data_IF_232492592373
#
_entry.id   IF_232492592373
#
_cell.length_a   1.000
_cell.length_b   1.000
_cell.length_c   1.000
_cell.angle_alpha   90.00
_cell.angle_beta   90.00
_cell.angle_gamma   90.00
#
_symmetry.space_group_name_H-M   'P 1'
#
loop_
_entity.id
_entity.type
_entity.pdbx_description
1 polymer ?
#
# COMPACT_ATOMS: atom_id res chain seq x y z
N UNK A 1 -26.38 -20.55 -25.20
CA UNK A 1 -25.00 -20.01 -25.22
C UNK A 1 -24.98 -19.90 -23.77
N UNK A 2 -24.49 -20.74 -23.16
CA UNK A 2 -23.66 -20.81 -21.67
C UNK A 2 -22.43 -19.72 -22.09
N UNK A 3 -22.84 -18.70 -21.03
CA UNK A 3 -21.30 -18.16 -21.01
C UNK A 3 -20.78 -18.59 -19.61
N UNK A 4 -19.50 -19.19 -20.12
CA UNK A 4 -18.50 -20.08 -19.35
C UNK A 4 -18.52 -19.30 -17.85
N UNK A 5 -18.84 -20.05 -16.55
CA UNK A 5 -17.73 -19.26 -14.90
C UNK A 5 -16.56 -18.96 -15.47
N UNK A 6 -16.29 -19.32 -16.26
CA UNK A 6 -14.51 -19.19 -16.63
C UNK A 6 -14.27 -17.14 -16.59
N UNK A 7 -15.50 -16.47 -17.02
CA UNK A 7 -15.36 -15.11 -17.20
C UNK A 7 -15.30 -14.37 -15.93
N UNK A 8 -16.43 -15.21 -15.17
CA UNK A 8 -16.41 -14.09 -13.47
C UNK A 8 -15.12 -14.25 -12.85
N UNK A 9 -14.06 -14.99 -13.20
CA UNK A 9 -12.92 -15.11 -12.78
C UNK A 9 -11.87 -14.12 -12.96
N UNK A 10 -12.30 -13.49 -14.07
CA UNK A 10 -11.31 -12.50 -14.95
C UNK A 10 -11.52 -10.90 -14.45
N UNK A 11 -12.33 -10.61 -13.70
CA UNK A 11 -12.23 -9.16 -12.56
C UNK A 11 -12.08 -9.49 -11.10
N UNK A 12 -11.27 -9.97 -10.68
CA UNK A 12 -10.35 -9.36 -9.40
C UNK A 12 -9.72 -8.46 -10.11
N UNK A 13 -9.73 -7.18 -10.46
CA UNK A 13 -9.63 -5.90 -11.17
C UNK A 13 -9.42 -5.44 -9.21
N UNK A 14 -7.76 -5.06 -8.86
CA UNK A 14 -7.32 -4.83 -7.51
C UNK A 14 -8.32 -3.81 -7.27
N UNK A 15 -9.13 -3.65 -5.87
CA UNK A 15 -9.84 -2.42 -5.62
C UNK A 15 -8.68 -1.69 -4.83
N UNK A 16 -7.55 -1.87 -4.96
CA UNK A 16 -6.50 -0.62 -4.34
C UNK A 16 -6.04 0.53 -5.54
N UNK A 17 -6.27 1.39 -5.30
CA UNK A 17 -5.85 3.39 -5.70
C UNK A 17 -4.16 3.23 -6.06
N UNK A 18 -3.56 2.43 -5.44
CA UNK A 18 -1.86 2.56 -5.96
C UNK A 18 -1.94 0.66 -5.66
N UNK A 19 -0.83 0.14 -6.48
CA UNK A 19 -0.20 -1.17 -6.67
C UNK A 19 1.26 -1.33 -7.08
N UNK A 20 1.90 -2.08 -6.62
CA UNK A 20 3.46 -2.37 -6.57
C UNK A 20 3.70 -3.47 -6.25
N UNK A 21 5.17 -4.09 -6.53
CA UNK A 21 6.13 -5.15 -5.93
C UNK A 21 5.64 -5.73 -4.46
N UNK A 22 5.54 -7.03 -3.84
CA UNK A 22 5.90 -6.62 -3.00
C UNK A 22 6.97 -6.71 -2.11
N UNK A 23 7.95 -7.37 -3.28
CA UNK A 23 9.63 -6.78 -2.90
C UNK A 23 10.41 -6.73 -4.14
N UNK A 24 11.48 -5.82 -4.15
CA UNK A 24 12.53 -6.03 -5.27
C UNK A 24 13.86 -6.46 -4.40
N UNK A 25 14.98 -6.88 -5.58
CA UNK A 25 15.95 -7.71 -5.08
C UNK A 25 17.39 -7.05 -5.87
N UNK A 26 18.14 -6.62 -5.92
CA UNK A 26 19.62 -5.98 -6.88
C UNK A 26 20.42 -6.09 -6.51
N UNK A 27 21.49 -6.71 -6.77
CA UNK A 27 23.03 -6.91 -6.31
C UNK A 27 24.01 -5.52 -5.78
N UNK A 28 24.70 -5.44 -4.56
CA UNK A 28 25.05 -4.66 -4.12
C UNK A 28 26.27 -3.63 -5.38
N UNK A 29 26.64 -2.69 -5.92
CA UNK A 29 27.14 -1.88 -6.24
C UNK A 29 26.10 -1.87 -7.62
N UNK A 30 24.85 -2.89 -7.83
CA UNK A 30 23.85 -2.68 -9.05
C UNK A 30 22.71 -1.73 -8.60
N UNK A 31 21.62 -1.58 -9.68
CA UNK A 31 20.41 -1.08 -9.13
C UNK A 31 19.15 -2.03 -8.84
N UNK A 32 18.03 -1.37 -8.57
CA UNK A 32 16.85 -2.29 -8.36
C UNK A 32 15.73 -1.10 -9.23
N UNK A 33 15.08 -1.21 -9.96
CA UNK A 33 13.61 -0.43 -10.67
C UNK A 33 12.43 -0.66 -9.64
N UNK A 34 11.75 -0.02 -9.20
CA UNK A 34 10.51 -0.83 -8.73
C UNK A 34 9.05 0.48 -9.38
N UNK A 35 8.39 -0.23 -9.98
CA UNK A 35 7.06 -0.04 -10.70
C UNK A 35 5.97 0.14 -9.79
N UNK A 36 5.26 1.74 -9.51
CA UNK A 36 4.67 1.42 -9.12
C UNK A 36 2.92 2.22 -9.73
N UNK A 37 2.00 1.45 -9.61
CA UNK A 37 0.90 1.87 -10.55
C UNK A 37 0.00 2.66 -9.68
N UNK A 38 -1.12 3.10 -10.47
CA UNK A 38 -1.97 4.02 -9.38
C UNK A 38 -3.25 4.49 -10.43
N UNK A 39 -4.40 4.98 -10.17
CA UNK A 39 -5.70 5.18 -10.31
C UNK A 39 -5.66 6.11 -11.40
N UNK A 40 -6.39 6.34 -12.25
CA UNK A 40 -6.19 7.89 -13.08
C UNK A 40 -6.14 8.73 -12.41
N UNK A 41 -7.37 9.06 -11.62
CA UNK A 41 -7.49 10.45 -10.25
C UNK A 41 -6.61 10.79 -10.30
N UNK A 42 -5.29 9.92 -9.80
CA UNK A 42 -3.61 10.65 -9.22
C UNK A 42 -2.62 10.82 -9.75
N UNK A 43 -3.24 11.36 -11.39
CA UNK A 43 -2.38 11.52 -12.53
C UNK A 43 -1.55 12.90 -12.14
N UNK A 44 -1.91 14.30 -11.78
CA UNK A 44 -1.32 14.83 -11.34
C UNK A 44 -0.73 15.28 -9.74
N UNK A 45 -1.07 13.98 -8.77
CA UNK A 45 -0.48 14.60 -7.50
C UNK A 45 1.29 13.82 -7.50
N UNK A 46 0.99 14.55 -6.67
CA UNK A 46 3.12 14.70 -6.32
C UNK A 46 3.18 12.74 -6.20
N UNK A 47 3.87 12.22 -6.50
CA UNK A 47 4.48 10.95 -6.17
C UNK A 47 5.62 10.61 -5.58
N UNK A 48 5.89 9.87 -4.30
CA UNK A 48 6.90 10.10 -3.60
C UNK A 48 7.66 8.23 -3.07
N UNK A 49 9.06 8.52 -2.97
CA UNK A 49 10.05 7.23 -1.91
C UNK A 49 9.87 7.54 -0.81
N UNK A 50 9.80 6.72 0.15
CA UNK A 50 9.85 6.59 1.46
C UNK A 50 10.53 5.61 1.67
N UNK A 51 11.80 5.78 2.49
CA UNK A 51 12.20 4.50 3.74
C UNK A 51 12.18 4.92 5.02
N UNK A 52 11.88 3.44 5.60
CA UNK A 52 11.62 2.99 7.30
C UNK A 52 9.92 2.17 7.12
N UNK A 53 10.33 0.93 7.90
CA UNK A 53 9.19 0.29 8.33
C UNK A 53 7.92 0.83 9.04
N UNK A 54 7.72 2.17 9.37
CA UNK A 54 6.78 2.66 9.68
C UNK A 54 5.74 3.83 8.44
N UNK A 55 5.32 3.65 8.01
CA UNK A 55 4.18 4.71 6.95
C UNK A 55 4.25 5.91 7.66
N UNK A 56 3.72 6.63 8.83
CA UNK A 56 3.52 8.14 9.24
C UNK A 56 5.05 8.57 9.41
N UNK A 57 5.88 7.47 9.73
CA UNK A 57 7.53 8.49 10.02
C UNK A 57 8.73 8.06 9.07
N UNK A 58 8.11 7.28 7.59
CA UNK A 58 9.05 7.20 7.21
C UNK A 58 9.39 8.04 6.72
N UNK A 59 11.03 8.32 6.45
CA UNK A 59 11.62 9.13 5.68
C UNK A 59 11.72 9.33 4.02
N UNK A 60 11.16 10.36 3.50
CA UNK A 60 10.82 10.37 2.10
C UNK A 60 12.27 11.24 1.48
N UNK A 61 12.84 10.40 0.94
CA UNK A 61 13.79 10.51 0.21
C UNK A 61 13.74 10.95 -1.14
N UNK A 62 12.86 11.36 -2.27
CA UNK A 62 12.56 11.70 -3.28
C UNK A 62 10.60 12.18 -3.36
N UNK A 63 10.60 12.83 -3.98
CA UNK A 63 9.14 13.11 -4.39
C UNK A 63 9.27 13.88 -5.40
N UNK A 64 7.97 13.75 -6.69
CA UNK A 64 7.95 14.39 -7.79
C UNK A 64 7.10 15.83 -7.57
N UNK A 65 7.43 16.94 -8.53
CA UNK A 65 6.18 17.82 -8.70
C UNK A 65 4.80 17.98 -9.10
N UNK A 66 4.63 17.00 -9.48
CA UNK A 66 3.27 16.32 -9.82
C UNK A 66 3.18 16.13 -11.33
N UNK A 67 4.86 16.42 -11.78
CA UNK A 67 5.02 16.34 -13.41
C UNK A 67 5.30 14.98 -13.71
N UNK A 68 5.63 14.55 -14.84
CA UNK A 68 6.61 13.38 -15.83
C UNK A 68 8.12 14.41 -15.46
N UNK A 69 8.38 15.11 -15.24
CA UNK A 69 10.06 15.52 -14.69
C UNK A 69 10.18 14.58 -13.93
N UNK A 70 11.66 13.92 -14.42
CA UNK A 70 12.29 13.21 -13.78
C UNK A 70 13.23 13.82 -12.59
N UNK A 71 12.80 13.47 -11.59
CA UNK A 71 13.76 14.04 -10.39
C UNK A 71 14.72 13.50 -9.86
N UNK A 72 15.78 13.65 -9.40
CA UNK A 72 17.37 13.10 -8.90
C UNK A 72 17.53 13.53 -7.66
N UNK A 73 18.14 12.96 -6.44
CA UNK A 73 18.57 13.12 -5.15
C UNK A 73 19.39 11.62 -5.04
N UNK A 74 20.58 11.90 -5.49
CA UNK A 74 21.92 11.42 -4.69
C UNK A 74 21.71 10.02 -5.84
N UNK A 75 21.74 8.66 -5.11
CA UNK A 75 21.31 7.33 -5.65
C UNK A 75 20.23 7.09 -6.49
N UNK A 76 19.26 7.89 -5.81
CA UNK A 76 17.36 7.44 -5.85
C UNK A 76 17.07 8.61 -7.31
N UNK A 77 16.41 8.28 -8.27
CA UNK A 77 15.51 9.10 -9.33
C UNK A 77 14.13 8.54 -9.05
N UNK A 78 12.95 9.86 -9.16
CA UNK A 78 11.70 9.28 -9.42
C UNK A 78 10.85 9.59 -10.92
N UNK A 79 10.28 9.42 -11.69
CA UNK A 79 9.39 10.16 -12.74
C UNK A 79 8.49 9.55 -12.65
N UNK A 80 7.19 10.03 -13.19
CA UNK A 80 5.95 9.87 -13.17
C UNK A 80 5.95 9.88 -14.85
N UNK A 81 4.89 8.40 -14.97
CA UNK A 81 4.42 8.52 -16.41
C UNK A 81 3.07 8.44 -16.21
N UNK A 82 2.22 9.50 -16.58
CA UNK A 82 0.92 9.65 -16.47
C UNK A 82 0.11 9.70 -17.34
N UNK A 83 0.28 8.66 -18.51
CA UNK A 83 -0.19 8.15 -19.70
C UNK A 83 0.02 6.92 -19.44
N UNK A 84 0.78 5.85 -18.68
CA UNK A 84 0.46 4.73 -18.04
C UNK A 84 -0.20 4.20 -16.58
N UNK A 85 0.27 5.64 -15.89
CA UNK A 85 -0.90 5.56 -14.89
C UNK A 85 0.36 4.78 -13.74
N UNK A 86 1.39 5.54 -13.90
CA UNK A 86 2.38 4.81 -13.11
C UNK A 86 3.62 5.62 -12.95
N UNK A 87 4.10 5.17 -11.73
CA UNK A 87 5.69 5.79 -11.83
C UNK A 87 6.27 5.21 -11.46
N UNK A 88 8.13 5.09 -12.06
CA UNK A 88 9.08 4.63 -11.28
C UNK A 88 10.30 5.17 -10.43
N UNK A 89 10.79 4.27 -9.71
CA UNK A 89 11.42 4.93 -8.81
C UNK A 89 12.96 3.95 -9.28
N UNK A 90 14.11 4.24 -9.03
CA UNK A 90 15.40 3.85 -9.31
C UNK A 90 16.44 4.13 -8.48
N UNK A 91 16.78 2.88 -7.99
CA UNK A 91 17.91 3.06 -7.12
C UNK A 91 19.27 2.62 -7.42
N UNK A 92 20.12 3.59 -7.67
CA UNK A 92 21.42 3.13 -8.11
C UNK A 92 22.52 3.08 -6.98
N UNK A 93 23.58 2.40 -7.55
CA UNK A 93 24.77 1.76 -6.61
C UNK A 93 24.44 1.25 -4.91
N UNK A 94 23.91 0.59 -5.21
CA UNK A 94 23.22 0.18 -3.93
C UNK A 94 24.31 -0.53 -2.86
N UNK A 95 23.83 -0.59 -1.98
CA UNK A 95 24.52 -1.05 -0.93
C UNK A 95 23.51 -1.49 0.13
N UNK A 96 24.58 -2.30 1.18
CA UNK A 96 23.85 -3.60 1.91
C UNK A 96 23.10 -3.20 3.06
N UNK A 97 23.31 -1.28 3.16
CA UNK A 97 22.50 -0.70 4.30
C UNK A 97 20.91 0.07 3.67
N UNK A 98 20.93 -0.36 2.27
CA UNK A 98 19.82 -0.24 1.16
C UNK A 98 18.79 -0.98 1.74
N UNK A 99 19.17 -2.39 2.10
CA UNK A 99 18.28 -2.90 2.52
C UNK A 99 16.99 -2.74 3.75
N UNK A 100 16.04 -2.91 3.41
CA UNK A 100 15.03 -1.49 4.01
C UNK A 100 13.10 -2.13 3.73
N UNK A 101 12.78 -1.30 4.56
CA UNK A 101 11.12 -1.27 4.26
C UNK A 101 10.97 0.25 3.19
N UNK A 102 10.51 -0.29 2.05
CA UNK A 102 9.95 1.00 1.47
C UNK A 102 8.69 1.33 1.13
N UNK A 103 8.48 2.84 0.37
CA UNK A 103 6.78 2.83 0.50
C UNK A 103 6.68 3.87 -0.86
N UNK A 104 6.49 3.73 -2.09
CA UNK A 104 5.80 4.31 -2.85
C UNK A 104 4.12 5.41 -2.59
N UNK A 105 4.24 6.11 -2.93
CA UNK A 105 3.27 7.43 -1.87
C UNK A 105 3.08 8.17 -3.46
N UNK A 106 1.69 8.63 -2.45
CA UNK A 106 0.77 9.89 -3.47
C UNK A 106 0.51 10.50 -2.81
N UNK A 107 0.70 12.13 -3.04
CA UNK A 107 0.27 13.15 -2.06
C UNK A 107 -1.30 13.26 -2.12
N UNK A 108 -1.95 13.15 -0.99
CA UNK A 108 -3.39 13.29 -1.20
C UNK A 108 -3.73 14.41 0.15
N UNK A 109 -4.86 15.48 -0.39
CA UNK A 109 -5.98 15.79 0.92
C UNK A 109 -6.19 14.85 1.86
N UNK A 110 -5.53 14.69 2.50
CA UNK A 110 -5.86 14.55 3.80
C UNK A 110 -4.91 12.99 4.39
N UNK A 111 -5.30 12.03 4.16
CA UNK A 111 -4.12 10.67 4.61
C UNK A 111 -3.56 10.54 2.74
N UNK A 112 -2.13 10.62 2.66
CA UNK A 112 -1.56 10.06 1.11
C UNK A 112 -2.27 7.96 1.32
N UNK A 113 -1.70 8.11 0.17
CA UNK A 113 -1.85 6.77 -0.55
C UNK A 113 -0.82 6.44 -0.09
N UNK A 114 -0.30 5.03 -0.06
CA UNK A 114 0.84 4.33 -0.39
C UNK A 114 0.78 2.84 -0.57
N UNK A 115 1.89 2.17 -1.31
CA UNK A 115 2.04 0.70 -1.38
C UNK A 115 3.66 0.10 -0.63
N UNK A 116 3.70 -0.82 0.45
CA UNK A 116 4.75 -1.12 0.91
C UNK A 116 5.44 -1.73 0.34
N UNK A 117 7.05 -1.92 0.19
CA UNK A 117 8.00 -2.42 -0.65
C UNK A 117 9.01 -3.02 0.30
N UNK A 118 9.71 -4.01 0.38
CA UNK A 118 10.88 -4.59 1.12
C UNK A 118 11.75 -4.71 -0.53
N UNK A 119 13.02 -3.36 0.19
CA UNK A 119 14.07 -3.62 -0.66
C UNK A 119 15.19 -4.71 0.07
N UNK A 120 15.79 -5.79 -1.15
CA UNK A 120 16.74 -6.63 -1.13
C UNK A 120 17.95 -6.05 -1.42
N UNK A 121 18.98 -5.76 -0.80
CA UNK A 121 20.16 -6.18 -1.69
C UNK A 121 21.02 -7.50 -1.32
N UNK A 122 21.80 -8.50 -3.05
CA UNK A 122 22.42 -9.30 -2.24
C UNK A 122 23.89 -8.86 -2.41
N UNK A 123 25.11 -9.71 -1.63
CA UNK A 123 26.08 -9.30 -1.57
C UNK A 123 26.33 -9.90 -2.62
N UNK A 124 27.60 -8.97 -2.96
CA UNK A 124 28.71 -9.32 -4.53
C UNK A 124 29.38 -10.64 -3.92
N UNK A 125 28.86 -11.64 -4.59
CA UNK A 125 29.55 -12.78 -4.65
C UNK A 125 30.93 -12.39 -4.96
N UNK A 126 32.11 -12.78 -3.95
CA UNK A 126 33.87 -13.25 -4.70
C UNK A 126 33.46 -14.53 -5.07
N UNK A 127 33.53 -14.53 -6.36
CA UNK A 127 33.81 -15.82 -6.80
C UNK A 127 34.92 -16.68 -5.97
N UNK A 128 34.60 -17.55 -5.58
CA UNK A 128 35.67 -18.23 -4.90
C UNK A 128 34.84 -19.74 -4.57
N UNK A 129 35.32 -20.56 -5.59
CA UNK A 129 35.16 -21.98 -5.38
C UNK A 129 34.61 -22.44 -4.24
N UNK A 130 33.79 -23.82 -3.96
CA UNK A 130 33.58 -24.21 -3.50
C UNK A 130 34.05 -25.21 -2.45
N UNK A 131 33.64 -24.19 -1.21
CA UNK A 131 34.59 -24.76 0.37
C UNK A 131 33.53 -24.73 0.89
N UNK A 132 32.52 -25.94 0.99
CA UNK A 132 31.92 -26.29 2.65
C UNK A 132 32.66 -25.85 3.81
N UNK A 133 32.60 -25.69 4.98
CA UNK A 133 32.36 -25.90 6.05
C UNK A 133 31.82 -26.23 6.52
N UNK A 134 31.67 -27.80 7.57
CA UNK A 134 31.21 -28.43 8.67
C UNK A 134 30.29 -27.75 8.86
N UNK A 135 28.96 -28.46 9.47
CA UNK A 135 28.12 -27.98 10.57
C UNK A 135 28.36 -27.43 12.46
N UNK A 136 27.55 -27.14 12.99
CA UNK A 136 27.89 -26.93 14.35
C UNK A 136 28.54 -25.82 15.26
N UNK A 137 27.99 -25.20 16.21
CA UNK A 137 26.83 -25.58 17.89
C UNK A 137 25.87 -24.10 17.53
N UNK A 138 25.01 -24.37 18.09
CA UNK A 138 24.16 -23.31 18.90
C UNK A 138 24.66 -22.15 19.65
N UNK A 139 24.74 -21.41 19.82
CA UNK A 139 24.56 -20.24 20.82
C UNK A 139 22.86 -19.29 20.93
N UNK A 140 22.35 -19.79 22.25
CA UNK A 140 20.86 -19.23 22.03
C UNK A 140 21.08 -17.88 22.26
N UNK A 141 20.14 -16.94 21.95
CA UNK A 141 19.98 -15.74 22.81
C UNK A 141 18.97 -15.19 22.17
N UNK A 142 17.57 -15.67 22.64
CA UNK A 142 15.99 -15.02 22.79
C UNK A 142 16.44 -13.43 23.07
N UNK A 143 15.77 -12.18 21.62
CA UNK A 143 15.43 -10.96 22.37
C UNK A 143 14.04 -10.95 21.44
N UNK A 144 12.91 -11.58 22.10
CA UNK A 144 11.79 -11.59 21.73
C UNK A 144 11.14 -10.12 22.32
N UNK A 145 11.22 -9.27 22.48
CA UNK A 145 10.71 -8.29 23.41
C UNK A 145 10.44 -6.64 21.96
N UNK A 146 9.12 -6.49 21.45
CA UNK A 146 8.21 -6.30 22.20
C UNK A 146 6.93 -6.16 21.00
N UNK A 147 6.93 -6.97 19.91
CA UNK A 147 6.13 -6.37 18.44
C UNK A 147 4.65 -7.19 19.21
N UNK A 148 4.49 -8.18 20.02
CA UNK A 148 3.01 -8.71 20.89
C UNK A 148 2.53 -7.69 21.67
N UNK A 149 2.91 -6.29 22.20
CA UNK A 149 2.86 -5.61 23.50
C UNK A 149 1.90 -4.80 22.26
N UNK A 150 2.63 -4.25 21.45
CA UNK A 150 1.79 -2.77 20.69
C UNK A 150 0.11 -3.29 19.89
N UNK A 151 0.23 -4.57 19.41
CA UNK A 151 -1.16 -5.23 18.62
C UNK A 151 -1.84 -5.88 19.80
N UNK A 152 -1.36 -6.23 20.63
CA UNK A 152 -2.11 -6.64 22.10
C UNK A 152 -2.63 -4.94 22.78
N UNK A 153 -2.34 -4.31 23.03
CA UNK A 153 -2.83 -2.83 23.51
C UNK A 153 -3.53 -2.17 22.77
N UNK A 154 -3.46 -2.30 21.20
CA UNK A 154 -3.93 -1.45 20.43
C UNK A 154 -5.14 -2.23 20.19
N UNK A 155 -5.12 -3.56 19.84
CA UNK A 155 -6.35 -4.71 19.89
C UNK A 155 -7.30 -4.63 21.40
N UNK A 156 -6.67 -4.30 22.18
CA UNK A 156 -7.41 -4.45 23.69
C UNK A 156 -8.47 -2.89 23.94
N UNK A 157 -7.66 -1.78 23.05
CA UNK A 157 -8.05 -0.63 22.96
C UNK A 157 -9.07 -0.39 22.30
N UNK A 158 -9.17 -0.89 21.00
CA UNK A 158 -9.98 -1.62 19.87
C UNK A 158 -11.79 -2.20 20.39
N UNK A 159 -11.16 -3.17 21.43
CA UNK A 159 -12.32 -3.82 21.87
C UNK A 159 -12.97 -3.03 22.97
N UNK A 160 -12.26 -2.74 24.19
CA UNK A 160 -12.96 -1.53 25.04
C UNK A 160 -13.49 -0.58 25.03
N UNK A 161 -13.11 -0.12 23.68
CA UNK A 161 -13.76 1.60 23.05
C UNK A 161 -14.70 1.07 22.17
N UNK A 162 -14.30 0.29 21.35
CA UNK A 162 -15.76 -0.15 20.53
C UNK A 162 -17.19 -1.00 20.90
N UNK A 163 -16.64 -1.99 21.64
CA UNK A 163 -17.71 -2.49 22.34
C UNK A 163 -18.46 -1.97 23.03
N UNK A 164 -18.24 -1.20 23.96
CA UNK A 164 -19.76 -0.23 24.61
C UNK A 164 -19.87 0.49 23.67
N UNK A 165 -19.37 1.02 22.67
CA UNK A 165 -19.86 2.63 21.56
C UNK A 165 -20.98 1.27 21.03
N UNK A 166 -20.70 0.19 20.88
CA UNK A 166 -21.62 -1.14 20.05
C UNK A 166 -22.81 -1.26 20.78
N UNK A 167 -22.71 -1.37 22.28
CA UNK A 167 -23.36 -1.47 22.85
C UNK A 167 -24.29 -0.37 23.58
N UNK A 168 -23.95 0.79 23.33
CA UNK A 168 -24.78 2.17 23.59
C UNK A 168 -25.95 2.47 22.18
N UNK A 169 -24.67 1.72 21.00
CA UNK A 169 -25.99 1.92 19.66
C UNK A 169 -27.06 0.72 18.95
N UNK A 170 -26.70 -0.26 20.08
CA UNK A 170 -27.37 -1.35 20.04
C UNK A 170 -28.61 -0.72 20.94
N UNK A 171 -28.54 0.15 22.22
CA UNK A 171 -29.45 0.25 23.22
C UNK A 171 -30.26 1.62 22.74
N UNK A 172 -29.25 2.09 21.77
CA UNK A 172 -30.26 3.62 21.62
C UNK A 172 -31.08 2.60 19.93
N UNK A 173 -30.80 2.24 18.96
CA UNK A 173 -31.40 1.08 18.40
C UNK A 173 -32.64 0.23 18.95
N UNK A 174 -32.44 -0.27 20.08
CA UNK A 174 -33.49 -1.01 20.54
C UNK A 174 -34.42 -0.16 21.53
N UNK A 175 -33.88 1.50 21.71
CA UNK A 175 -34.98 2.34 22.49
C UNK A 175 -35.51 2.64 20.96
N UNK A 176 -34.98 2.90 20.07
CA UNK A 176 -35.69 3.96 18.95
C UNK A 176 -36.73 2.44 18.45
N UNK A 177 -36.28 1.17 18.52
CA UNK A 177 -37.37 0.13 17.50
C UNK A 177 -38.15 -0.20 18.46
N UNK A 178 -37.85 0.02 19.94
CA UNK A 178 -39.25 -0.20 20.88
C UNK A 178 -40.38 0.78 20.66
N UNK A 179 -40.16 2.01 20.12
CA UNK A 179 -41.35 3.29 19.43
C UNK A 179 -41.76 3.18 18.09
N UNK A 180 -41.52 1.90 17.49
CA UNK A 180 -41.62 1.55 15.75
C UNK A 180 -41.90 -0.11 15.77
N UNK A 181 -43.31 -0.51 15.53
CA UNK A 181 -43.47 -1.44 15.51
C UNK A 181 -43.79 -1.51 13.46
N UNK A 182 -43.25 -1.66 12.68
CA UNK A 182 -43.57 -1.56 11.00
C UNK A 182 -42.60 -2.29 10.36
N UNK A 183 -42.74 -3.04 9.22
CA UNK A 183 -41.33 -4.11 9.15
C UNK A 183 -41.57 -4.12 7.48
N UNK A 184 -39.70 -4.70 7.77
CA UNK A 184 -39.16 -5.38 6.15
C UNK A 184 -38.55 -4.71 5.69
N UNK A 185 -37.33 -4.91 5.43
CA UNK A 185 -36.25 -4.19 3.92
C UNK A 185 -34.86 -4.84 3.85
N UNK A 186 -34.32 -6.11 3.41
CA UNK A 186 -33.09 -6.70 3.24
C UNK A 186 -31.70 -5.73 3.17
N UNK A 187 -30.58 -6.03 3.95
CA UNK A 187 -29.75 -5.71 3.69
C UNK A 187 -28.82 -6.58 2.75
N UNK A 188 -28.18 -5.78 1.58
CA UNK A 188 -27.43 -6.26 0.64
C UNK A 188 -26.17 -5.38 0.46
N UNK A 189 -24.72 -6.18 0.16
CA UNK A 189 -23.71 -5.41 0.80
C UNK A 189 -23.04 -5.17 -1.15
N UNK A 190 -22.75 -3.84 -1.29
CA UNK A 190 -22.08 -3.66 -2.45
C UNK A 190 -20.83 -3.42 -2.16
N UNK A 191 -20.21 -4.45 -3.45
CA UNK A 191 -18.82 -4.20 -3.93
C UNK A 191 -18.38 -2.80 -4.10
N UNK A 192 -17.03 -2.25 -4.29
CA UNK A 192 -16.44 -0.84 -4.97
C UNK A 192 -17.11 -0.36 -6.08
N UNK A 193 -18.34 0.12 -6.19
CA UNK A 193 -18.80 1.44 -7.07
C UNK A 193 -18.33 2.58 -7.09
N UNK A 194 -17.57 2.61 -8.10
CA UNK A 194 -17.04 4.37 -9.07
C UNK A 194 -18.53 5.30 -8.42
N UNK A 195 -18.51 5.94 -8.37
CA UNK A 195 -18.71 7.44 -8.64
C UNK A 195 -17.98 8.37 -9.19
N UNK A 196 -18.47 8.72 -10.85
CA UNK A 196 -17.29 9.39 -11.84
C UNK A 196 -18.73 11.21 -11.08
N UNK A 197 -18.43 12.40 -11.19
CA UNK A 197 -19.08 13.23 -11.23
C UNK A 197 -18.14 14.08 -11.86
N UNK A 198 -18.72 14.59 -13.29
CA UNK A 198 -19.95 15.04 -13.69
C UNK A 198 -19.96 14.65 -15.55
N UNK A 199 -21.27 14.43 -15.69
CA UNK A 199 -21.31 14.81 -17.27
C UNK A 199 -22.95 14.89 -17.11
N UNK A 200 -23.00 16.65 -17.50
CA UNK A 200 -24.31 16.96 -17.76
C UNK A 200 -24.97 18.63 -17.42
N UNK A 201 -24.36 19.50 -18.03
CA UNK A 201 -25.16 20.66 -18.43
C UNK A 201 -24.62 20.84 -20.03
N UNK A 202 -25.47 20.99 -21.17
CA UNK A 202 -26.80 21.70 -21.44
C UNK A 202 -27.16 21.55 -22.53
N UNK A 203 -28.38 21.22 -22.69
CA UNK A 203 -29.09 21.00 -24.41
C UNK A 203 -29.57 22.31 -23.80
N UNK A 204 -29.99 23.16 -24.68
CA UNK A 204 -31.36 23.96 -25.32
C UNK A 204 -30.91 25.09 -26.03
N UNK A 205 -31.61 24.77 -27.40
CA UNK A 205 -31.66 25.16 -28.88
C UNK A 205 -31.65 26.72 -28.81
N UNK A 206 -31.80 26.84 -29.69
CA UNK A 206 -33.00 27.02 -31.28
C UNK A 206 -31.66 26.60 -31.89
#
# INVERSE_FOLDING_TARGET
MWLSPALLLLSLTSCFSIHGPESVRGPEQGSVTVHCHYKPRWKTNSKWWCRGAYWKTCRILIQTSGSEQEEKSGRVSIRDNQRDHSFKVTMERLRQDDTDTYWCGIEKIGTDLGIRIKVTVDPVGTDTTSYKPHARTNVDSNMEVSFGSYKRTHYILLVFVKVPILLILAGAVLWLKGISEGPQGATEIASCRNLNPEFLTKDIAP
#
